data_IF_440705640283
#
_entry.id   IF_440705640283
#
_cell.length_a   1.000
_cell.length_b   1.000
_cell.length_c   1.000
_cell.angle_alpha   90.00
_cell.angle_beta   90.00
_cell.angle_gamma   90.00
#
_symmetry.space_group_name_H-M   'P 1'
#
loop_
_entity.id
_entity.type
_entity.pdbx_description
1 polymer ?
#
# COMPACT_ATOMS: atom_id res chain seq x y z
N UNK A 1 17.07 23.00 -12.64
CA UNK A 1 15.98 22.51 -12.81
C UNK A 1 16.04 21.24 -12.78
N UNK A 2 16.41 20.26 -11.64
CA UNK A 2 16.89 19.20 -11.86
C UNK A 2 15.20 18.16 -12.57
N UNK A 3 15.66 17.89 -13.68
CA UNK A 3 14.91 16.58 -13.58
C UNK A 3 15.55 15.39 -13.01
N UNK A 4 14.65 15.40 -12.10
CA UNK A 4 14.77 13.60 -11.48
C UNK A 4 14.50 12.52 -12.61
N UNK A 5 15.79 12.08 -13.06
CA UNK A 5 15.54 10.90 -13.70
C UNK A 5 15.43 9.72 -13.10
N UNK A 6 14.42 9.77 -13.53
CA UNK A 6 12.73 8.38 -13.38
C UNK A 6 13.93 7.49 -13.49
N UNK A 7 14.32 6.54 -12.99
CA UNK A 7 15.34 4.88 -13.40
C UNK A 7 13.82 4.41 -14.22
N UNK A 8 14.25 4.31 -15.23
CA UNK A 8 12.96 3.14 -16.43
C UNK A 8 13.22 1.69 -15.79
N UNK A 9 14.06 0.89 -15.20
CA UNK A 9 14.51 0.31 -14.66
C UNK A 9 13.34 -0.24 -13.22
N UNK A 10 12.20 0.87 -12.61
CA UNK A 10 11.57 0.56 -11.80
C UNK A 10 10.76 -0.43 -11.68
N UNK A 11 10.14 -0.39 -13.54
CA UNK A 11 9.14 -1.24 -13.55
C UNK A 11 9.07 -2.54 -13.82
N UNK A 12 10.33 -3.06 -14.01
CA UNK A 12 11.34 -4.54 -14.37
C UNK A 12 11.43 -5.40 -13.06
N UNK A 13 10.74 -4.84 -11.65
CA UNK A 13 11.10 -5.65 -10.69
C UNK A 13 10.32 -6.74 -10.54
N UNK A 14 10.37 -7.87 -11.21
CA UNK A 14 9.98 -9.13 -10.95
C UNK A 14 10.82 -9.60 -9.18
N UNK A 15 9.51 -9.20 -8.52
CA UNK A 15 9.74 -9.23 -6.92
C UNK A 15 8.55 -9.20 -6.02
N UNK A 16 8.82 -9.64 -4.67
CA UNK A 16 7.33 -9.78 -3.85
C UNK A 16 8.45 -8.61 -2.76
N UNK A 17 7.19 -7.74 -1.65
CA UNK A 17 7.42 -6.76 -0.85
C UNK A 17 6.32 -7.56 0.13
N UNK A 18 6.70 -7.20 1.41
CA UNK A 18 6.21 -7.47 2.44
C UNK A 18 4.95 -6.35 3.12
N UNK A 19 3.82 -6.28 3.38
CA UNK A 19 3.18 -5.24 3.78
C UNK A 19 2.00 -5.60 5.14
N UNK A 20 1.89 -5.10 5.93
CA UNK A 20 1.48 -5.50 7.21
C UNK A 20 -0.08 -4.86 7.39
N UNK A 21 -1.42 -5.77 7.25
CA UNK A 21 -2.36 -5.41 6.72
C UNK A 21 -3.41 -5.70 8.21
N UNK A 22 -4.12 -4.31 9.08
CA UNK A 22 -5.39 -4.75 9.45
C UNK A 22 -6.13 -5.59 8.96
N UNK A 23 -7.53 -5.63 9.98
CA UNK A 23 -8.32 -6.54 9.44
C UNK A 23 -9.64 -5.80 8.64
N UNK A 24 -9.52 -4.36 9.04
CA UNK A 24 -10.37 -3.40 8.21
C UNK A 24 -9.51 -3.41 6.84
N UNK A 25 -7.93 -2.97 6.48
CA UNK A 25 -7.86 -3.23 5.39
C UNK A 25 -8.13 -4.56 4.75
N UNK A 26 -7.94 -5.29 5.34
CA UNK A 26 -7.81 -7.30 4.49
C UNK A 26 -9.12 -7.30 4.04
N UNK A 27 -10.56 -6.56 4.98
CA UNK A 27 -11.87 -6.93 4.13
C UNK A 27 -12.40 -6.16 3.43
N UNK A 28 -11.25 -4.55 3.29
CA UNK A 28 -11.53 -3.48 2.22
C UNK A 28 -10.89 -3.90 0.80
N UNK A 29 -9.98 -4.95 0.61
CA UNK A 29 -9.09 -5.17 -0.24
C UNK A 29 -10.01 -6.38 -1.26
N UNK A 30 -10.70 -7.26 0.08
CA UNK A 30 -11.36 -8.30 -0.52
C UNK A 30 -12.68 -7.80 -1.29
N UNK A 31 -13.19 -7.16 -0.45
CA UNK A 31 -14.53 -6.65 -0.80
C UNK A 31 -14.34 -5.99 -2.81
N UNK A 32 -13.26 -5.46 -2.66
CA UNK A 32 -12.74 -4.46 -3.55
C UNK A 32 -12.35 -5.39 -5.19
N UNK A 33 -12.14 -6.62 -4.84
CA UNK A 33 -11.42 -7.21 -6.05
C UNK A 33 -12.16 -8.62 -5.99
N UNK A 34 -12.02 -9.50 -7.36
CA UNK A 34 -12.96 -10.68 -8.08
C UNK A 34 -12.29 -11.21 -8.73
N UNK A 35 -12.24 -12.88 -8.20
CA UNK A 35 -11.61 -13.72 -9.20
C UNK A 35 -11.29 -13.35 -10.67
N UNK A 36 -10.17 -13.70 -11.04
CA UNK A 36 -10.22 -13.69 -12.76
C UNK A 36 -10.50 -15.21 -13.26
N UNK A 37 -11.04 -15.04 -14.49
CA UNK A 37 -11.39 -16.57 -14.76
C UNK A 37 -11.02 -16.49 -16.64
N UNK A 38 -9.90 -17.29 -16.56
CA UNK A 38 -9.95 -17.17 -18.11
C UNK A 38 -11.13 -18.63 -18.81
N UNK A 39 -11.81 -17.72 -19.78
CA UNK A 39 -12.42 -19.31 -20.67
C UNK A 39 -11.88 -19.23 -21.57
N UNK A 40 -12.16 -20.26 -22.00
CA UNK A 40 -11.34 -21.15 -23.51
C UNK A 40 -11.43 -20.18 -24.28
N UNK A 41 -11.96 -18.85 -24.82
CA UNK A 41 -11.91 -17.76 -25.70
C UNK A 41 -11.42 -16.84 -24.96
N UNK A 42 -9.93 -16.57 -24.77
CA UNK A 42 -8.81 -15.72 -24.63
C UNK A 42 -8.86 -14.54 -23.72
N UNK A 43 -9.95 -14.37 -23.43
CA UNK A 43 -10.83 -12.70 -22.23
C UNK A 43 -10.85 -12.91 -21.49
N UNK A 44 -9.89 -12.69 -20.39
CA UNK A 44 -10.80 -13.24 -18.75
C UNK A 44 -11.55 -12.67 -18.15
N UNK A 45 -12.88 -12.97 -17.76
CA UNK A 45 -13.78 -12.87 -17.13
C UNK A 45 -14.28 -12.54 -16.00
N UNK A 46 -14.41 -11.83 -15.45
CA UNK A 46 -15.10 -11.91 -13.98
C UNK A 46 -15.45 -12.75 -13.19
N UNK A 47 -15.44 -12.98 -12.15
CA UNK A 47 -16.44 -14.04 -11.90
C UNK A 47 -17.95 -13.74 -11.21
N UNK A 48 -17.82 -11.81 -10.87
CA UNK A 48 -18.88 -11.39 -9.76
C UNK A 48 -19.55 -10.53 -11.14
N UNK A 49 -21.07 -10.42 -11.39
CA UNK A 49 -21.40 -9.15 -11.97
C UNK A 49 -20.38 -7.82 -11.44
N UNK A 50 -20.16 -6.90 -12.51
CA UNK A 50 -19.57 -5.63 -12.13
C UNK A 50 -20.61 -4.35 -11.78
N UNK A 51 -20.51 -4.74 -10.43
CA UNK A 51 -21.58 -3.17 -9.92
C UNK A 51 -20.91 -2.05 -9.89
N UNK A 52 -20.59 -0.79 -9.98
CA UNK A 52 -20.17 0.45 -9.89
C UNK A 52 -19.40 0.38 -8.53
N UNK A 53 -18.74 -0.51 -8.20
CA UNK A 53 -17.69 0.11 -7.34
C UNK A 53 -16.90 -0.61 -7.94
N UNK A 54 -14.99 -0.20 -7.72
CA UNK A 54 -14.21 -0.69 -8.72
C UNK A 54 -13.78 -2.05 -8.61
N UNK A 55 -14.30 -2.97 -9.41
CA UNK A 55 -13.67 -4.36 -9.31
C UNK A 55 -12.78 -4.86 -9.87
N UNK A 56 -11.57 -4.87 -9.56
CA UNK A 56 -10.25 -5.11 -10.25
C UNK A 56 -10.46 -6.84 -10.44
N UNK A 57 -10.35 -7.73 -11.60
CA UNK A 57 -9.76 -8.75 -11.32
C UNK A 57 -8.84 -9.42 -11.02
N UNK A 58 -8.25 -10.72 -9.90
CA UNK A 58 -6.91 -10.52 -9.41
C UNK A 58 -6.76 -12.48 -9.32
N UNK A 59 -5.92 -12.40 -9.58
CA UNK A 59 -5.90 -14.11 -9.79
C UNK A 59 -5.66 -15.00 -8.14
N UNK A 60 -6.08 -15.86 -8.25
CA UNK A 60 -7.08 -17.08 -7.04
C UNK A 60 -6.19 -17.10 -6.02
N UNK A 61 -4.44 -16.83 -6.15
CA UNK A 61 -3.24 -17.24 -5.16
C UNK A 61 -3.89 -15.79 -4.32
N UNK A 62 -4.37 -14.52 -4.61
CA UNK A 62 -4.36 -13.30 -4.24
C UNK A 62 -5.58 -13.01 -2.93
N UNK A 63 -6.72 -13.63 -3.38
CA UNK A 63 -7.98 -13.86 -2.69
C UNK A 63 -7.26 -15.28 -1.63
N UNK A 64 -6.50 -16.21 -1.80
CA UNK A 64 -6.02 -17.34 -0.91
C UNK A 64 -5.03 -16.69 0.09
N UNK A 65 -4.11 -15.38 -0.21
CA UNK A 65 -3.43 -14.66 1.21
C UNK A 65 -4.33 -13.70 1.51
N UNK A 66 -5.40 -12.68 0.96
CA UNK A 66 -6.14 -12.18 2.12
C UNK A 66 -7.02 -12.69 2.92
N UNK A 67 -7.74 -14.48 2.51
CA UNK A 67 -8.20 -14.96 2.96
C UNK A 67 -7.55 -15.53 4.90
N UNK A 68 -6.42 -15.49 4.15
CA UNK A 68 -5.51 -16.06 5.35
C UNK A 68 -5.33 -15.00 6.28
N UNK A 69 -5.51 -13.93 5.62
CA UNK A 69 -5.23 -12.61 6.88
C UNK A 69 -6.50 -12.42 7.40
N UNK A 70 -7.41 -12.66 6.81
CA UNK A 70 -8.93 -12.15 7.61
C UNK A 70 -8.89 -13.39 8.31
N UNK A 71 -8.83 -14.62 8.45
CA UNK A 71 -8.93 -15.40 9.43
C UNK A 71 -7.87 -15.73 10.68
N UNK A 72 -6.67 -14.94 10.49
CA UNK A 72 -5.43 -14.38 11.18
C UNK A 72 -5.83 -13.34 11.90
N UNK A 73 -6.79 -12.34 11.60
CA UNK A 73 -6.46 -11.26 12.13
C UNK A 73 -8.19 -11.29 13.51
N UNK A 74 -9.05 -12.33 12.51
CA UNK A 74 -10.21 -12.35 13.46
C UNK A 74 -10.22 -12.63 15.12
N UNK A 75 -8.82 -13.38 15.53
CA UNK A 75 -8.94 -13.49 17.06
C UNK A 75 -8.62 -12.59 17.95
N UNK A 76 -7.03 -11.61 17.11
CA UNK A 76 -6.43 -11.21 17.69
C UNK A 76 -6.45 -9.89 17.24
N UNK A 77 -7.19 -9.51 16.69
CA UNK A 77 -7.39 -8.05 15.46
C UNK A 77 -5.81 -7.01 15.24
N UNK A 78 -4.85 -8.22 15.47
CA UNK A 78 -3.51 -8.01 15.25
C UNK A 78 -3.14 -7.53 13.67
N UNK A 79 -2.40 -6.31 13.17
CA UNK A 79 -1.50 -6.61 12.03
C UNK A 79 -1.07 -7.30 11.67
N UNK A 80 -1.38 -8.19 9.93
CA UNK A 80 -0.73 -9.07 9.68
C UNK A 80 0.17 -9.21 8.71
N UNK A 81 1.36 -9.75 8.54
CA UNK A 81 2.15 -9.22 7.38
C UNK A 81 1.62 -10.27 6.34
N UNK A 82 2.02 -9.74 4.83
CA UNK A 82 1.49 -10.26 3.75
C UNK A 82 2.77 -10.21 2.80
N UNK A 83 3.26 -11.42 1.84
CA UNK A 83 4.12 -11.19 0.68
C UNK A 83 3.33 -10.92 -0.59
N UNK A 84 3.55 -9.93 -1.06
CA UNK A 84 2.56 -9.63 -2.54
C UNK A 84 3.86 -9.03 -3.70
N UNK A 85 2.98 -9.63 -4.58
CA UNK A 85 4.51 -8.98 -6.24
C UNK A 85 4.32 -7.74 -6.33
N UNK A 86 5.34 -6.90 -6.56
CA UNK A 86 5.35 -5.88 -6.64
C UNK A 86 3.92 -5.67 -8.37
N UNK A 87 3.10 -6.65 -8.63
CA UNK A 87 2.23 -6.21 -9.55
C UNK A 87 0.98 -6.05 -9.13
N UNK A 88 0.85 -7.35 -7.69
CA UNK A 88 -0.18 -7.24 -7.12
C UNK A 88 -0.54 -5.63 -5.96
N UNK A 89 0.59 -4.80 -5.61
CA UNK A 89 0.89 -3.68 -5.12
C UNK A 89 0.21 -2.91 -5.79
N UNK A 90 0.66 -2.62 -7.35
CA UNK A 90 -0.03 -1.52 -8.31
C UNK A 90 -1.49 -1.61 -8.88
N UNK A 91 -1.55 -3.51 -8.76
CA UNK A 91 -2.95 -3.35 -8.99
C UNK A 91 -4.27 -3.01 -7.35
N UNK A 92 -3.22 -3.03 -6.33
CA UNK A 92 -3.83 -2.98 -4.84
C UNK A 92 -4.01 -1.15 -4.79
N UNK A 93 -2.86 0.00 -5.67
CA UNK A 93 -2.40 1.07 -5.45
C UNK A 93 -3.79 1.88 -6.21
N UNK A 94 -4.25 1.38 -7.41
CA UNK A 94 -5.70 1.82 -8.05
C UNK A 94 -6.96 1.50 -7.63
N UNK A 95 -7.29 0.34 -6.67
CA UNK A 95 -8.33 0.24 -6.31
C UNK A 95 -8.51 0.88 -4.65
N UNK A 96 -6.77 1.26 -4.06
CA UNK A 96 -7.60 1.90 -3.31
C UNK A 96 -8.09 3.75 -3.11
N UNK A 97 -9.19 3.80 -2.68
CA UNK A 97 -10.03 4.94 -2.63
C UNK A 97 -9.65 5.58 -0.90
N UNK A 98 -8.67 6.76 -0.79
CA UNK A 98 -7.83 7.72 0.20
C UNK A 98 -8.83 7.89 0.38
N UNK A 99 -9.74 8.67 0.41
CA UNK A 99 -11.26 8.50 1.54
C UNK A 99 -12.03 7.92 2.28
N UNK A 100 -12.15 6.52 1.83
CA UNK A 100 -12.28 5.56 2.64
C UNK A 100 -12.42 5.16 3.78
N UNK A 101 -12.92 5.09 4.88
CA UNK A 101 -12.95 5.07 6.18
C UNK A 101 -13.84 4.29 6.53
N UNK A 102 -13.17 3.25 7.31
CA UNK A 102 -14.26 1.73 8.01
C UNK A 102 -14.19 2.18 9.46
N UNK A 103 -15.03 2.18 10.61
CA UNK A 103 -15.03 2.36 12.24
C UNK A 103 -13.93 3.56 12.33
N UNK A 104 -14.39 4.68 11.59
CA UNK A 104 -13.49 5.86 11.77
C UNK A 104 -11.61 5.37 11.70
N UNK A 105 -11.42 4.25 11.25
CA UNK A 105 -10.11 3.69 10.35
C UNK A 105 -9.98 4.85 9.31
N UNK A 106 -9.22 5.50 8.55
CA UNK A 106 -9.15 5.81 7.80
C UNK A 106 -7.98 4.75 6.19
N UNK A 107 -8.93 3.78 6.28
CA UNK A 107 -8.19 2.26 5.67
C UNK A 107 -7.83 2.68 4.09
N UNK A 108 -8.18 3.55 3.39
CA UNK A 108 -8.02 3.90 1.94
C UNK A 108 -6.55 4.59 1.97
N UNK A 109 -6.42 5.63 2.91
CA UNK A 109 -4.94 5.95 2.81
C UNK A 109 -3.89 5.53 3.64
N UNK A 110 -4.08 4.65 4.84
CA UNK A 110 -3.52 3.51 5.96
C UNK A 110 -2.88 2.95 4.52
N UNK A 111 -3.47 2.21 3.87
CA UNK A 111 -3.33 1.31 2.77
C UNK A 111 -2.26 1.82 1.41
N UNK A 112 -2.66 2.86 0.83
CA UNK A 112 -2.00 4.07 0.03
C UNK A 112 -0.47 4.37 0.96
N UNK A 113 -0.34 4.35 1.92
CA UNK A 113 0.58 5.20 2.52
C UNK A 113 1.66 3.39 2.58
N UNK A 114 0.64 2.65 3.09
CA UNK A 114 1.77 1.23 3.29
C UNK A 114 2.20 0.95 1.86
N UNK A 115 1.41 0.79 0.46
CA UNK A 115 1.91 0.28 -0.64
C UNK A 115 3.08 1.15 -1.00
N UNK A 116 2.88 2.44 -1.23
CA UNK A 116 3.52 3.40 -1.22
C UNK A 116 5.34 3.12 -0.70
N UNK A 117 4.86 3.04 0.79
CA UNK A 117 6.23 2.73 1.42
C UNK A 117 7.09 0.95 1.08
N UNK A 118 5.85 -0.16 0.44
CA UNK A 118 6.91 -1.27 -0.10
C UNK A 118 6.94 -1.05 -0.90
N UNK A 119 6.50 -0.18 -2.14
CA UNK A 119 6.81 0.08 -3.96
C UNK A 119 8.22 0.93 -3.98
N UNK A 120 8.22 2.23 -3.33
CA UNK A 120 9.56 3.35 -2.69
C UNK A 120 10.01 2.70 -1.93
N UNK A 121 9.69 1.64 -1.40
CA UNK A 121 10.43 0.74 -0.06
C UNK A 121 12.06 1.03 -0.68
N UNK A 122 13.00 2.19 -0.37
CA UNK A 122 14.33 2.07 -0.18
C UNK A 122 14.85 0.85 0.65
N UNK A 123 15.75 0.05 0.01
CA UNK A 123 16.56 -1.32 0.93
C UNK A 123 16.62 -0.39 2.70
N UNK A 124 16.75 -1.76 3.29
CA UNK A 124 16.84 -1.18 4.36
C UNK A 124 18.36 -0.35 4.92
N UNK A 125 19.29 -0.41 3.79
CA UNK A 125 20.42 0.97 3.91
C UNK A 125 20.00 1.97 3.97
N UNK A 126 18.93 2.60 2.67
CA UNK A 126 18.45 3.56 2.31
C UNK A 126 17.33 4.43 3.61
N UNK A 127 16.90 3.67 4.27
CA UNK A 127 15.83 3.28 5.06
C UNK A 127 16.66 4.37 6.47
N UNK A 128 17.98 3.53 6.67
CA UNK A 128 18.93 4.12 7.65
C UNK A 128 19.40 5.73 7.65
N UNK A 129 19.89 5.94 5.77
CA UNK A 129 20.75 7.03 5.26
C UNK A 129 19.32 8.11 5.56
N UNK A 130 18.21 7.80 5.28
CA UNK A 130 17.17 8.70 5.49
C UNK A 130 16.55 8.93 6.88
N UNK A 131 16.95 7.91 8.03
CA UNK A 131 17.02 8.43 9.54
C UNK A 131 18.19 9.05 9.94
N UNK A 132 19.44 9.14 9.25
CA UNK A 132 20.58 9.64 9.52
C UNK A 132 20.32 11.25 9.47
N UNK A 133 19.69 11.22 8.03
CA UNK A 133 19.29 12.92 7.31
C UNK A 133 18.81 13.47 8.34
N UNK A 134 17.63 12.68 8.83
CA UNK A 134 16.12 13.29 9.60
C UNK A 134 17.31 13.36 10.66
N UNK A 135 18.06 12.75 11.64
CA UNK A 135 18.85 13.15 12.92
C UNK A 135 19.54 14.80 12.91
N UNK A 136 20.90 14.61 11.55
CA UNK A 136 21.18 15.47 11.12
C UNK A 136 20.27 16.85 11.32
N UNK A 137 19.44 16.96 10.32
CA UNK A 137 18.47 17.94 10.28
C UNK A 137 17.99 18.28 11.16
N UNK A 138 17.76 17.74 12.43
CA UNK A 138 16.69 18.21 13.68
C UNK A 138 18.07 18.44 14.48
N UNK A 139 19.26 17.97 14.34
CA UNK A 139 20.28 18.78 15.06
C UNK A 139 20.57 19.88 14.41
N UNK A 140 21.02 20.18 13.03
CA UNK A 140 21.25 21.54 12.84
C UNK A 140 20.07 22.46 13.31
N UNK A 141 18.63 21.87 13.27
CA UNK A 141 17.73 23.09 13.44
C UNK A 141 17.71 23.53 15.06
N UNK A 142 17.75 22.49 15.90
CA UNK A 142 17.76 22.54 17.35
C UNK A 142 19.29 23.75 17.22
N UNK A 143 20.27 23.33 17.00
CA UNK A 143 21.64 24.36 16.56
C UNK A 143 21.26 25.56 16.47
N UNK A 144 20.48 26.06 15.37
CA UNK A 144 20.68 27.23 14.58
C UNK A 144 19.37 27.95 15.45
N UNK A 145 18.88 27.33 17.14
CA UNK A 145 17.44 28.34 17.69
C UNK A 145 16.88 28.78 16.77
N UNK A 146 15.82 28.52 15.96
CA UNK A 146 15.25 28.84 15.31
C UNK A 146 13.67 28.68 15.67
N UNK A 147 13.33 29.28 16.64
CA UNK A 147 11.76 28.90 17.44
C UNK A 147 10.98 29.30 16.48
N UNK A 148 10.30 28.17 15.53
CA UNK A 148 9.37 28.12 14.24
C UNK A 148 7.84 27.69 15.28
N UNK A 149 7.76 29.33 16.08
CA UNK A 149 6.57 29.28 16.74
C UNK A 149 5.69 30.95 16.24
N UNK A 150 5.87 31.02 14.62
CA UNK A 150 5.52 32.05 14.33
C UNK A 150 3.39 31.60 14.29
N UNK A 151 2.82 32.08 14.88
CA UNK A 151 1.64 32.63 15.20
C UNK A 151 0.67 31.88 14.16
N UNK A 152 -0.83 30.98 14.50
CA UNK A 152 -1.79 30.84 13.75
C UNK A 152 -2.43 32.33 12.91
N UNK A 153 -2.45 31.87 12.13
CA UNK A 153 -3.18 33.31 11.39
C UNK A 153 -4.55 33.07 11.96
N UNK A 154 -4.79 34.82 12.66
CA UNK A 154 -6.00 34.97 12.45
C UNK A 154 -7.15 35.05 11.21
#
# INVERSE_FOLDING_TARGET
MNHAEWDDNILEEEGTRIISLTRNEALFIDDSVTMLIEPEANLPLPFRPLVPKALIPVPANMLDKLGAVILATADNNNPVEIELYISELYILREMCLSYITINGERVGYNLKRKIYKALLGKTPQEEELLSEERKIFENLLNNANVDISANPLE
#
